data_IF_403030420724
#
_entry.id   IF_403030420724
#
_cell.length_a   1.000
_cell.length_b   1.000
_cell.length_c   1.000
_cell.angle_alpha   90.00
_cell.angle_beta   90.00
_cell.angle_gamma   90.00
#
_symmetry.space_group_name_H-M   'P 1'
#
loop_
_entity.id
_entity.type
_entity.pdbx_description
1 polymer ?
#
# COMPACT_ATOMS: atom_id res chain seq x y z
N UNK A 1 5.70 9.63 -16.51
CA UNK A 1 7.02 8.06 -16.08
C UNK A 1 6.64 6.95 -16.03
N UNK A 2 7.15 6.34 -16.72
CA UNK A 2 7.03 5.04 -16.86
C UNK A 2 7.72 4.03 -15.80
N UNK A 3 7.32 3.85 -14.43
CA UNK A 3 7.49 3.63 -13.35
C UNK A 3 7.24 2.09 -12.81
N UNK A 4 7.79 1.59 -12.67
CA UNK A 4 7.33 0.25 -11.70
C UNK A 4 6.14 0.35 -10.92
N UNK A 5 6.18 1.54 -10.00
CA UNK A 5 5.10 1.89 -9.26
C UNK A 5 3.55 2.50 -10.12
N UNK A 6 3.93 2.98 -11.05
CA UNK A 6 2.80 3.21 -11.86
C UNK A 6 1.99 2.12 -12.25
N UNK A 7 3.05 1.17 -12.77
CA UNK A 7 2.21 -0.31 -13.15
C UNK A 7 1.28 -0.82 -11.90
N UNK A 8 2.06 -1.11 -11.22
CA UNK A 8 1.46 -1.02 -9.50
C UNK A 8 0.45 -0.56 -9.26
N UNK A 9 0.01 0.83 -9.63
CA UNK A 9 -1.36 1.28 -9.09
C UNK A 9 -2.52 0.63 -10.14
N UNK A 10 -1.89 0.53 -11.10
CA UNK A 10 -3.16 0.62 -12.21
C UNK A 10 -3.31 -0.89 -11.86
N UNK A 11 -2.26 -2.05 -11.71
CA UNK A 11 -2.84 -3.39 -11.23
C UNK A 11 -3.48 -3.41 -10.57
N UNK A 12 -3.27 -2.90 -9.43
CA UNK A 12 -4.33 -2.89 -7.98
C UNK A 12 -5.40 -2.62 -8.21
N UNK A 13 -5.40 -1.31 -9.10
CA UNK A 13 -6.72 -0.78 -9.29
C UNK A 13 -7.53 -1.63 -9.77
N UNK A 14 -7.37 -2.26 -11.30
CA UNK A 14 -8.00 -2.81 -11.84
C UNK A 14 -8.29 -4.18 -11.43
N UNK A 15 -7.39 -4.82 -10.58
CA UNK A 15 -7.69 -6.04 -9.50
C UNK A 15 -8.70 -5.65 -8.81
N UNK A 16 -8.58 -5.04 -7.99
CA UNK A 16 -10.52 -4.04 -6.96
C UNK A 16 -11.27 -4.17 -8.27
N UNK A 17 -11.48 -3.42 -8.96
CA UNK A 17 -12.70 -3.34 -9.60
C UNK A 17 -13.01 -4.76 -10.20
N UNK A 18 -12.40 -5.81 -10.73
CA UNK A 18 -12.51 -7.02 -11.16
C UNK A 18 -13.53 -7.88 -10.25
N UNK A 19 -12.56 -7.53 -8.70
CA UNK A 19 -13.65 -8.33 -7.89
C UNK A 19 -14.91 -8.29 -7.94
N UNK A 20 -14.88 -7.17 -8.22
CA UNK A 20 -16.87 -6.73 -8.19
C UNK A 20 -17.48 -7.00 -9.76
N UNK A 21 -16.41 -7.59 -10.75
CA UNK A 21 -17.18 -7.99 -11.45
C UNK A 21 -17.31 -6.30 -12.74
N UNK A 22 -16.39 -5.18 -12.17
CA UNK A 22 -16.38 -4.29 -12.57
C UNK A 22 -14.89 -3.52 -13.95
N UNK A 23 -15.10 -2.51 -14.55
CA UNK A 23 -14.33 -2.21 -15.51
C UNK A 23 -14.27 -0.44 -15.79
N UNK A 24 -12.95 -0.22 -15.39
CA UNK A 24 -13.12 1.10 -16.39
C UNK A 24 -11.82 1.39 -16.84
N UNK A 25 -12.08 2.19 -17.51
CA UNK A 25 -10.60 3.40 -18.63
C UNK A 25 -10.86 4.31 -18.26
N UNK A 26 -9.41 4.67 -18.66
CA UNK A 26 -9.35 6.28 -18.24
C UNK A 26 -7.55 6.39 -18.44
N UNK A 27 -6.84 7.28 -17.67
CA UNK A 27 -5.46 7.80 -17.59
C UNK A 27 -5.29 7.86 -16.35
N UNK A 28 -3.95 7.28 -15.58
CA UNK A 28 -3.87 7.46 -14.29
C UNK A 28 -2.48 8.46 -13.99
N UNK A 29 -2.52 9.41 -13.48
CA UNK A 29 -1.43 9.97 -13.33
C UNK A 29 -1.23 9.54 -11.69
N UNK A 30 0.44 9.50 -11.71
CA UNK A 30 0.76 9.58 -9.82
C UNK A 30 1.84 10.39 -9.97
N UNK A 31 1.68 11.11 -8.91
CA UNK A 31 2.71 11.79 -8.39
C UNK A 31 3.25 11.20 -6.81
N UNK A 32 4.18 10.83 -6.53
CA UNK A 32 5.07 10.16 -5.12
C UNK A 32 6.50 11.16 -4.96
N UNK A 33 6.87 11.24 -3.69
CA UNK A 33 7.89 11.76 -3.23
C UNK A 33 8.31 10.37 -2.46
N UNK A 34 7.56 9.04 -2.37
CA UNK A 34 8.48 8.18 -1.44
C UNK A 34 9.85 7.58 -2.74
N UNK A 35 11.01 7.33 -2.71
CA UNK A 35 12.10 7.02 -3.31
C UNK A 35 11.98 5.28 -3.39
N UNK A 36 11.67 5.40 -4.84
CA UNK A 36 11.17 4.06 -5.43
C UNK A 36 12.40 2.50 -5.01
N UNK A 37 12.28 1.34 -4.63
CA UNK A 37 13.19 0.25 -4.78
C UNK A 37 14.36 0.87 -3.59
N UNK A 38 14.17 1.28 -2.53
CA UNK A 38 15.00 1.58 -1.63
C UNK A 38 14.77 1.24 0.16
N UNK A 39 13.31 0.42 -0.34
CA UNK A 39 12.96 -0.29 1.40
C UNK A 39 12.16 0.53 2.04
N UNK A 40 11.65 1.93 1.70
CA UNK A 40 10.97 2.36 2.29
C UNK A 40 9.27 2.93 1.62
N UNK A 41 8.91 1.68 1.54
CA UNK A 41 7.98 1.10 1.19
C UNK A 41 7.07 1.76 0.33
N UNK A 42 7.50 1.94 -0.85
CA UNK A 42 6.88 2.49 -2.32
C UNK A 42 5.75 1.31 -3.10
N UNK A 43 6.19 0.54 -2.85
CA UNK A 43 5.10 -0.79 -3.51
C UNK A 43 3.85 -1.01 -2.70
N UNK A 44 3.97 -0.95 -1.18
CA UNK A 44 2.73 -0.93 -0.68
C UNK A 44 2.18 0.61 -0.72
N UNK A 45 2.53 1.75 -0.67
CA UNK A 45 2.12 2.77 -0.62
C UNK A 45 1.50 2.31 -2.47
N UNK A 46 1.90 2.27 -3.65
CA UNK A 46 1.17 2.33 -4.72
C UNK A 46 0.11 0.94 -4.67
N UNK A 47 0.06 -0.28 -4.03
CA UNK A 47 -0.95 -0.90 -4.43
C UNK A 47 -1.72 -0.45 -3.36
N UNK A 48 -1.84 0.33 -2.29
CA UNK A 48 -2.93 0.75 -1.54
C UNK A 48 -3.65 1.85 -2.16
N UNK A 49 -2.75 3.62 -3.23
CA UNK A 49 -3.41 4.25 -3.74
C UNK A 49 -4.36 3.51 -4.59
N UNK A 50 -3.94 2.41 -5.56
CA UNK A 50 -4.54 1.82 -6.59
C UNK A 50 -6.04 1.24 -5.81
N UNK A 51 -6.07 0.69 -4.95
CA UNK A 51 -7.33 0.24 -4.10
C UNK A 51 -8.28 1.35 -3.55
N UNK A 52 -7.55 2.44 -3.24
CA UNK A 52 -7.80 3.70 -2.75
C UNK A 52 -9.07 4.46 -4.07
N UNK A 53 -8.23 4.29 -5.05
CA UNK A 53 -8.37 4.89 -6.63
C UNK A 53 -9.71 4.20 -6.80
N UNK A 54 -9.93 3.06 -7.18
CA UNK A 54 -10.83 1.98 -7.41
C UNK A 54 -12.48 2.32 -6.39
N UNK A 55 -12.39 2.61 -5.08
CA UNK A 55 -13.22 3.34 -4.00
C UNK A 55 -13.90 4.15 -4.53
N UNK A 56 -13.01 5.49 -4.50
CA UNK A 56 -13.14 6.92 -5.14
C UNK A 56 -13.78 6.57 -6.38
N UNK A 57 -13.52 5.93 -7.30
CA UNK A 57 -14.25 5.88 -9.03
C UNK A 57 -15.02 5.38 -9.26
N UNK A 58 -15.78 4.90 -8.12
CA UNK A 58 -17.30 4.08 -7.76
C UNK A 58 -18.19 4.75 -6.83
N UNK A 59 -17.86 6.08 -6.01
CA UNK A 59 -18.49 6.98 -5.76
C UNK A 59 -18.26 6.53 -4.26
N UNK A 60 -17.34 5.63 -3.46
CA UNK A 60 -17.57 4.80 -2.38
C UNK A 60 -16.97 5.40 -1.43
N UNK A 61 -16.80 5.86 -0.21
CA UNK A 61 -16.16 5.74 0.78
C UNK A 61 -15.12 5.54 1.20
N UNK A 62 -14.13 5.94 1.88
CA UNK A 62 -12.25 5.08 2.20
C UNK A 62 -12.83 3.81 3.17
N UNK A 63 -12.32 2.94 2.99
CA UNK A 63 -12.62 1.42 4.08
C UNK A 63 -10.94 1.65 4.23
N UNK A 64 -10.43 1.79 5.14
CA UNK A 64 -9.05 1.21 5.61
C UNK A 64 -9.27 -0.24 6.31
N UNK A 65 -9.94 -0.80 6.80
CA UNK A 65 -9.85 -2.46 7.06
C UNK A 65 -10.01 -2.96 5.92
N UNK A 66 -11.06 -3.16 4.69
CA UNK A 66 -10.73 -3.29 3.60
C UNK A 66 -9.72 -3.41 2.77
N UNK A 67 -9.32 -2.02 2.51
CA UNK A 67 -7.89 -1.44 1.48
C UNK A 67 -6.79 -2.48 2.00
N UNK A 68 -7.04 -2.54 3.67
CA UNK A 68 -5.67 -3.48 4.74
C UNK A 68 -5.92 -4.82 3.72
N UNK A 69 -6.86 -5.34 4.27
CA UNK A 69 -7.46 -6.96 3.47
C UNK A 69 -6.56 -7.22 2.23
N UNK A 70 -7.49 -6.08 1.27
CA UNK A 70 -6.91 -6.31 0.02
C UNK A 70 -5.47 -6.29 -0.81
N UNK A 71 -4.39 -5.04 -0.01
CA UNK A 71 -3.32 -5.27 0.33
C UNK A 71 -2.91 -6.04 0.28
N UNK A 72 -3.28 -6.74 1.47
CA UNK A 72 -2.39 -7.74 2.69
C UNK A 72 -2.57 -9.24 1.09
N UNK A 73 -3.41 -9.22 0.27
CA UNK A 73 -3.83 -10.34 -0.68
C UNK A 73 -2.88 -10.60 -1.83
N UNK A 74 -2.89 -9.11 -2.43
CA UNK A 74 -2.06 -8.42 -3.46
C UNK A 74 -0.49 -8.92 -3.26
N UNK A 75 -0.06 -8.41 -2.29
CA UNK A 75 1.28 -8.57 -1.39
C UNK A 75 1.75 -9.88 -0.90
N UNK A 76 0.86 -10.45 -0.40
CA UNK A 76 1.47 -11.93 0.26
C UNK A 76 1.65 -11.32 1.81
N UNK A 77 1.78 -10.22 2.19
CA UNK A 77 2.38 -9.35 3.30
C UNK A 77 2.08 -7.91 4.02
N UNK A 78 1.57 -8.25 5.47
CA UNK A 78 0.97 -6.36 5.60
C UNK A 78 2.12 -6.00 6.44
N UNK A 79 3.30 -6.03 6.52
CA UNK A 79 4.22 -4.91 7.26
C UNK A 79 4.35 -4.34 6.60
N UNK A 80 4.63 -3.22 5.33
CA UNK A 80 4.59 -2.47 5.26
C UNK A 80 3.03 -1.74 4.79
N UNK A 81 1.75 -2.11 4.61
CA UNK A 81 0.55 -1.99 4.30
C UNK A 81 -0.05 -1.43 5.76
N UNK A 82 0.48 -1.82 6.64
CA UNK A 82 -0.37 -1.13 7.82
C UNK A 82 0.20 0.35 8.73
N UNK A 83 1.08 -0.09 8.68
CA UNK A 83 1.85 1.63 8.69
C UNK A 83 1.56 2.17 7.91
N UNK A 84 1.86 2.13 6.58
CA UNK A 84 1.24 3.33 5.48
C UNK A 84 -0.10 3.53 5.47
N UNK A 85 -0.95 2.88 5.66
CA UNK A 85 -2.42 3.08 5.99
C UNK A 85 -3.03 3.80 7.51
N UNK A 86 -2.39 2.91 8.51
CA UNK A 86 -2.68 3.57 10.20
C UNK A 86 -1.56 4.30 10.43
N UNK A 87 -0.32 4.35 10.17
CA UNK A 87 0.45 4.94 10.80
C UNK A 87 0.77 4.56 12.24
N UNK A 88 2.12 4.88 12.51
CA UNK A 88 2.65 4.47 13.68
C UNK A 88 3.07 3.49 13.64
N UNK A 89 3.78 2.49 14.59
CA UNK A 89 4.44 1.53 14.82
C UNK A 89 3.00 0.31 14.82
N UNK A 90 3.38 -0.87 14.04
CA UNK A 90 2.03 -1.59 13.59
C UNK A 90 2.80 -3.38 13.37
N UNK A 91 2.34 -3.89 14.30
CA UNK A 91 2.47 -5.44 14.70
C UNK A 91 1.35 -5.77 13.71
N UNK A 92 1.93 -6.89 12.57
CA UNK A 92 0.68 -7.83 11.66
C UNK A 92 0.85 -9.20 11.92
N UNK A 93 -0.26 -9.43 12.77
CA UNK A 93 0.03 -11.18 12.96
C UNK A 93 -1.31 -11.97 11.69
N UNK A 94 -0.93 -13.27 11.33
CA UNK A 94 -2.01 -13.85 10.71
C UNK A 94 -3.13 -13.95 11.97
N UNK A 95 -4.50 -13.95 11.15
CA UNK A 95 -5.30 -14.31 11.98
C UNK A 95 -5.97 -15.43 11.15
N UNK A 96 -7.19 -16.10 12.35
CA UNK A 96 -7.97 -17.29 11.42
C UNK A 96 -9.36 -17.11 10.05
N UNK A 97 -9.16 -16.04 9.86
CA UNK A 97 -9.94 -15.26 8.73
C UNK A 97 -9.44 -14.52 7.84
N UNK A 98 -9.14 -13.09 8.89
CA UNK A 98 -7.57 -11.82 8.27
C UNK A 98 -7.06 -11.63 9.13
N UNK A 99 -6.04 -10.89 8.91
CA UNK A 99 -4.81 -10.51 9.14
C UNK A 99 -4.98 -9.80 10.39
N UNK A 100 -4.31 -9.57 11.29
CA UNK A 100 -4.57 -8.49 12.64
C UNK A 100 -3.27 -7.60 12.47
N UNK A 101 -4.10 -6.35 13.32
CA UNK A 101 -2.89 -5.27 13.39
C UNK A 101 -3.26 -5.13 13.96
N UNK A 102 -2.08 -4.22 15.14
CA UNK A 102 -1.92 -4.04 16.28
C UNK A 102 -1.02 -2.40 16.66
N UNK A 103 -1.26 -1.61 17.08
CA UNK A 103 -0.73 -0.78 17.29
C UNK A 103 -0.09 -0.90 18.72
N UNK A 104 1.36 -0.74 18.20
CA UNK A 104 2.34 -0.85 19.58
C UNK A 104 2.81 0.71 19.38
N UNK A 105 3.26 0.80 21.14
CA UNK A 105 3.32 2.17 21.85
C UNK A 105 4.94 2.66 21.52
N UNK A 106 5.06 3.67 20.83
CA UNK A 106 6.91 4.00 20.77
C UNK A 106 7.13 5.33 21.88
N UNK A 107 8.32 5.70 22.42
CA UNK A 107 8.62 6.17 23.01
C UNK A 107 8.62 7.46 22.74
N UNK A 108 8.63 8.76 22.83
CA UNK A 108 8.63 10.25 22.44
C UNK A 108 10.45 10.41 22.28
N UNK A 109 11.30 9.54 23.30
CA UNK A 109 12.73 9.83 23.21
C UNK A 109 13.37 8.72 22.08
N UNK A 110 12.52 7.92 21.43
CA UNK A 110 12.87 7.75 20.08
C UNK A 110 12.93 7.75 18.84
N UNK A 111 14.08 8.03 17.56
CA UNK A 111 13.74 9.02 16.78
C UNK A 111 14.08 7.99 15.37
N UNK A 112 13.99 8.43 14.54
CA UNK A 112 14.22 7.52 13.00
C UNK A 112 15.73 8.39 12.37
N UNK A 113 16.04 7.95 11.52
CA UNK A 113 17.14 8.14 10.70
C UNK A 113 17.25 7.14 9.64
N UNK A 114 17.11 7.98 8.53
CA UNK A 114 17.05 6.98 6.82
C UNK A 114 18.57 7.37 6.84
N UNK A 115 18.98 6.75 5.52
CA UNK A 115 19.51 7.00 4.50
C UNK A 115 19.20 6.61 2.98
N UNK A 116 19.11 6.84 1.90
CA UNK A 116 18.76 6.40 0.46
C UNK A 116 19.53 6.27 -0.13
N UNK A 117 20.09 5.25 -0.79
CA UNK A 117 21.12 5.10 -2.00
C UNK A 117 20.68 5.95 -3.14
N UNK A 118 21.81 6.39 -3.51
CA UNK A 118 21.68 6.85 -5.37
C UNK A 118 20.80 6.05 -6.18
N UNK A 119 20.90 4.21 -6.28
CA UNK A 119 20.45 3.65 -6.65
C UNK A 119 19.58 2.16 -5.54
N UNK A 120 18.87 2.19 -6.64
CA UNK A 120 17.68 1.28 -5.83
C UNK A 120 17.81 -0.38 -4.90
N UNK A 121 17.59 -0.89 -4.72
CA UNK A 121 17.76 -1.96 -4.04
C UNK A 121 16.72 -3.07 -4.59
N UNK A 122 17.02 -4.50 -4.90
CA UNK A 122 16.17 -5.31 -4.82
C UNK A 122 15.78 -5.81 -3.68
N UNK A 123 13.81 -6.04 -3.25
CA UNK A 123 13.56 -6.76 -2.24
C UNK A 123 13.23 -8.00 -2.73
N UNK A 124 13.67 -9.29 -1.96
CA UNK A 124 13.40 -10.66 -2.50
C UNK A 124 12.30 -11.01 -1.53
#
# INVERSE_FOLDING_TARGET
TDSVENDLVTAAFMEALSKDGLEAGGTVHLSSTIPVARGLGSSAAAVLAGIDLALAVRGLPEDRDAAFCAAYEHEGHGDNAAPCLFGGLRAVLPGAIRPLVTKLELSDMIGFAYAAPPAGISTI
#
